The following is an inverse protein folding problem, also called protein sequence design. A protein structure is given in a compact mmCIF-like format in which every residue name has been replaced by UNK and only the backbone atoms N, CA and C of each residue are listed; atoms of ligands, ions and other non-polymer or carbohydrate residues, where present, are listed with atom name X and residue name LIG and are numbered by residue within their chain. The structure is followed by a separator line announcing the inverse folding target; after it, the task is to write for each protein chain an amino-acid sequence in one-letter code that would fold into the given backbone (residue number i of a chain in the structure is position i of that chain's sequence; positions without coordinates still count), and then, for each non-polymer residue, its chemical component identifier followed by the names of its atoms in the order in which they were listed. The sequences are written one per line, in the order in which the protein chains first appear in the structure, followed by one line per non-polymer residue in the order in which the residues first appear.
data_IF_051191894085
#
_entry.id   IF_051191894085
#
_cell.length_a   1.000
_cell.length_b   1.000
_cell.length_c   1.000
_cell.angle_alpha   90.00
_cell.angle_beta   90.00
_cell.angle_gamma   90.00
#
_symmetry.space_group_name_H-M   'P 1'
#
loop_
_entity.id
_entity.type
_entity.pdbx_description
1 polymer ?
#
# COMPACT_ATOMS: atom_id res chain seq x y z
N UNK A 1 -12.90 12.94 -8.11
CA UNK A 1 -14.17 13.11 -7.05
C UNK A 1 -13.92 14.79 -6.41
N UNK A 2 -14.57 15.56 -6.88
CA UNK A 2 -14.52 16.77 -5.73
C UNK A 2 -14.80 16.82 -4.55
N UNK A 3 -15.85 16.05 -4.40
CA UNK A 3 -16.47 16.36 -3.05
C UNK A 3 -15.92 14.91 -2.54
N UNK A 4 -15.57 15.36 -0.87
CA UNK A 4 -14.47 13.83 -0.40
C UNK A 4 -15.08 13.91 0.95
N UNK A 5 -15.74 12.85 1.97
CA UNK A 5 -15.84 12.62 3.19
C UNK A 5 -17.69 12.43 3.40
N UNK A 6 -18.53 12.28 2.17
CA UNK A 6 -19.69 11.97 2.37
C UNK A 6 -20.41 11.09 3.42
N UNK A 7 -19.35 10.27 3.28
CA UNK A 7 -19.54 8.58 4.19
C UNK A 7 -19.31 8.38 5.24
N UNK A 8 -18.60 9.76 6.19
CA UNK A 8 -17.76 9.58 6.93
C UNK A 8 -16.76 8.51 6.90
N UNK A 9 -15.92 8.26 8.22
CA UNK A 9 -15.24 6.88 8.79
C UNK A 9 -15.97 5.95 9.33
N UNK A 10 -15.82 4.93 8.70
CA UNK A 10 -16.51 3.97 9.87
C UNK A 10 -15.47 3.44 11.43
N UNK A 11 -16.18 2.46 11.77
CA UNK A 11 -15.42 1.91 13.40
C UNK A 11 -14.35 1.54 12.97
N UNK A 12 -13.26 1.73 13.02
CA UNK A 12 -11.90 1.01 12.84
C UNK A 12 -11.83 0.15 13.99
N UNK A 13 -12.40 -0.19 14.57
CA UNK A 13 -12.18 -1.87 15.29
C UNK A 13 -13.55 -2.89 15.04
N UNK A 14 -14.19 -2.45 13.88
CA UNK A 14 -15.38 -3.48 13.66
C UNK A 14 -14.13 -4.29 13.01
N UNK A 15 -14.42 -5.48 13.45
CA UNK A 15 -13.40 -6.94 12.65
C UNK A 15 -14.63 -7.80 12.10
N UNK A 16 -13.79 -8.40 10.93
CA UNK A 16 -14.90 -9.83 10.08
C UNK A 16 -14.50 -10.58 10.73
N UNK A 17 -15.29 -11.71 10.36
CA UNK A 17 -15.25 -13.47 10.63
C UNK A 17 -13.60 -13.82 11.02
N UNK A 18 -12.90 -13.38 10.18
CA UNK A 18 -11.58 -13.63 10.49
C UNK A 18 -10.71 -12.72 11.16
N UNK A 19 -10.98 -11.78 12.34
CA UNK A 19 -10.44 -11.05 13.22
C UNK A 19 -9.77 -10.12 12.43
N UNK A 20 -9.79 -9.80 11.27
CA UNK A 20 -9.37 -8.68 9.96
C UNK A 20 -10.04 -7.33 10.52
N UNK A 21 -9.68 -6.24 10.63
CA UNK A 21 -10.45 -4.48 9.89
C UNK A 21 -11.68 -4.81 9.08
N UNK A 22 -12.61 -4.95 9.49
CA UNK A 22 -13.56 -5.00 8.56
C UNK A 22 -13.83 -4.37 7.24
N UNK A 23 -13.59 -2.16 7.63
CA UNK A 23 -13.99 -1.70 6.09
C UNK A 23 -12.84 -1.19 5.89
N UNK A 24 -11.10 -1.40 6.37
CA UNK A 24 -9.74 -0.79 6.03
C UNK A 24 -8.76 -2.19 5.24
N UNK A 25 -8.23 -1.61 4.34
CA UNK A 25 -7.11 -2.29 3.72
C UNK A 25 -5.66 -2.52 4.57
N UNK A 26 -5.35 -2.05 5.68
CA UNK A 26 -4.23 -2.10 6.19
C UNK A 26 -4.72 -2.04 7.70
N UNK A 27 -3.63 -2.63 8.74
CA UNK A 27 -4.01 -2.87 9.78
C UNK A 27 -3.97 -1.60 10.83
N UNK A 28 -2.96 -0.66 10.76
CA UNK A 28 -3.45 0.63 11.42
C UNK A 28 -2.80 1.95 11.00
N UNK A 29 -3.73 2.92 11.34
CA UNK A 29 -3.37 4.15 10.86
C UNK A 29 -3.63 4.75 9.42
N UNK A 30 -3.00 5.60 8.81
CA UNK A 30 -3.27 6.10 7.64
C UNK A 30 -2.07 6.49 6.64
N UNK A 31 -2.45 5.79 5.58
CA UNK A 31 -1.03 5.39 4.72
C UNK A 31 -0.54 6.66 3.79
N UNK A 32 -0.85 7.54 3.93
CA UNK A 32 -0.94 8.62 2.85
C UNK A 32 -0.33 9.64 3.72
N UNK A 33 0.63 10.14 3.02
CA UNK A 33 1.43 11.05 3.77
C UNK A 33 0.23 12.42 3.96
N UNK A 34 -0.45 12.71 3.14
CA UNK A 34 -1.35 14.22 3.22
C UNK A 34 -2.30 13.86 2.05
N UNK A 35 -3.58 14.61 2.71
CA UNK A 35 -4.53 14.57 1.92
C UNK A 35 -4.90 15.86 1.38
N UNK A 36 -5.36 16.13 -0.49
CA UNK A 36 -5.66 17.23 -1.10
C UNK A 36 -6.52 17.14 -1.86
N UNK A 37 -8.07 17.75 -1.45
CA UNK A 37 -9.11 17.75 -1.67
C UNK A 37 -9.77 19.33 -2.55
N UNK A 38 -10.94 19.08 -3.27
CA UNK A 38 -11.88 20.48 -3.98
C UNK A 38 -12.55 21.05 -2.65
N UNK A 39 -13.20 20.12 -2.07
CA UNK A 39 -13.78 20.10 -1.06
C UNK A 39 -14.26 18.93 0.03
N UNK A 40 -14.11 19.43 1.38
CA UNK A 40 -14.56 18.46 2.40
C UNK A 40 -15.92 18.68 3.35
N UNK A 41 -16.60 17.37 2.92
CA UNK A 41 -17.67 16.83 3.97
C UNK A 41 -17.88 17.01 5.11
N UNK A 42 -18.38 18.04 5.87
CA UNK A 42 -18.41 18.16 8.09
C UNK A 42 -19.37 17.38 8.01
N UNK A 43 -20.27 17.18 7.33
CA UNK A 43 -21.83 16.45 8.00
C UNK A 43 -21.99 15.28 7.44
N UNK A 44 -21.16 14.17 7.36
CA UNK A 44 -21.07 13.08 6.68
C UNK A 44 -22.46 12.09 6.92
N UNK A 45 -23.30 11.77 5.99
CA UNK A 45 -24.59 10.50 6.18
C UNK A 45 -24.24 9.50 5.17
N UNK A 46 -24.00 8.87 6.46
CA UNK A 46 -23.93 7.04 6.14
C UNK A 46 -24.29 6.14 7.52
N UNK A 47 -24.82 5.23 7.04
CA UNK A 47 -25.62 3.87 8.36
C UNK A 47 -24.15 3.67 8.81
N UNK A 48 -22.99 3.51 7.94
CA UNK A 48 -21.90 3.10 9.32
C UNK A 48 -20.83 4.24 9.59
N UNK A 49 -21.07 6.05 9.63
CA UNK A 49 -20.38 6.78 9.64
C UNK A 49 -20.41 6.79 11.68
N UNK A 50 -18.81 7.12 11.74
CA UNK A 50 -18.72 7.05 12.97
C UNK A 50 -17.99 8.09 13.45
N UNK A 51 -17.00 8.48 12.82
CA UNK A 51 -16.25 10.24 12.68
C UNK A 51 -16.29 10.67 11.55
N UNK A 52 -15.74 11.82 11.47
CA UNK A 52 -15.42 12.39 10.20
C UNK A 52 -14.61 12.46 9.79
N UNK A 53 -14.06 12.69 8.35
CA UNK A 53 -12.63 12.34 7.92
C UNK A 53 -11.69 13.20 8.33
N UNK A 54 -12.31 14.83 8.38
CA UNK A 54 -11.39 15.78 9.57
C UNK A 54 -10.78 15.14 10.79
N UNK A 55 -11.60 14.39 11.16
CA UNK A 55 -11.37 14.19 12.99
C UNK A 55 -10.31 12.64 13.25
N UNK A 56 -10.60 11.71 11.74
CA UNK A 56 -9.65 10.36 11.53
C UNK A 56 -8.75 10.89 10.74
N UNK A 57 -8.74 12.13 10.25
CA UNK A 57 -7.21 12.38 10.11
C UNK A 57 -5.99 13.30 11.17
N UNK A 58 -6.98 14.12 11.82
CA UNK A 58 -6.39 14.32 13.00
C UNK A 58 -5.94 13.43 13.92
N UNK A 59 -6.95 12.50 14.46
CA UNK A 59 -6.19 11.60 15.05
C UNK A 59 -5.09 10.63 14.96
N UNK A 60 -4.66 10.69 13.43
CA UNK A 60 -3.79 9.72 13.14
C UNK A 60 -2.81 11.43 12.68
N UNK A 61 -2.58 12.19 12.94
CA UNK A 61 -1.84 13.02 12.74
C UNK A 61 -1.07 13.07 11.23
N UNK A 62 -2.55 13.00 10.16
CA UNK A 62 -2.26 13.31 8.60
C UNK A 62 -2.69 14.58 7.98
N UNK A 63 -1.73 15.31 7.95
CA UNK A 63 -2.39 16.58 7.38
C UNK A 63 -3.01 17.02 5.87
N UNK A 64 -4.08 17.78 6.18
CA UNK A 64 -4.69 17.83 4.84
C UNK A 64 -5.22 19.12 4.55
N UNK A 65 -5.72 19.50 3.07
CA UNK A 65 -5.96 21.01 2.77
C UNK A 65 -7.17 20.26 1.63
N UNK A 66 -8.20 21.80 2.15
CA UNK A 66 -9.59 21.67 1.13
C UNK A 66 -9.28 22.94 0.33
N UNK A 67 -10.51 23.17 -0.47
CA UNK A 67 -10.47 24.42 -1.69
C UNK A 67 -9.14 24.11 -2.56
N UNK A 68 -8.62 23.20 -2.76
CA UNK A 68 -7.63 23.16 -3.53
C UNK A 68 -8.50 22.59 -5.36
N UNK A 69 -8.52 23.35 -6.67
CA UNK A 69 -8.48 23.34 -7.62
C UNK A 69 -8.19 21.99 -8.04
N UNK A 70 -8.38 20.27 -7.93
CA UNK A 70 -8.19 19.40 -7.90
C UNK A 70 -7.86 19.11 -9.46
N UNK A 71 -8.81 19.96 -10.17
CA UNK A 71 -8.45 19.39 -11.68
C UNK A 71 -7.37 20.15 -12.35
N UNK A 72 -6.88 21.29 -11.98
CA UNK A 72 -5.89 22.31 -12.33
C UNK A 72 -4.57 21.32 -11.74
N UNK A 73 -4.78 20.84 -10.50
CA UNK A 73 -3.41 20.36 -9.80
C UNK A 73 -3.48 18.75 -10.92
N UNK A 74 -4.20 18.01 -10.77
CA UNK A 74 -4.33 17.01 -11.74
C UNK A 74 -3.71 17.36 -13.31
N UNK A 75 -3.72 18.24 -13.99
CA UNK A 75 -3.18 18.29 -15.23
C UNK A 75 -1.93 18.93 -14.99
N UNK A 76 -1.54 19.23 -14.17
CA UNK A 76 -0.23 19.95 -14.45
C UNK A 76 0.46 18.91 -13.53
N UNK A 77 -0.14 17.68 -12.69
CA UNK A 77 0.59 16.25 -12.63
C UNK A 77 0.97 15.51 -14.21
N UNK A 78 -0.12 15.71 -14.75
CA UNK A 78 -0.56 14.74 -16.35
C UNK A 78 1.27 15.49 -17.00
N UNK A 79 1.20 16.56 -17.40
CA UNK A 79 1.78 17.24 -18.01
C UNK A 79 3.18 17.48 -18.06
N UNK A 80 3.65 17.49 -16.69
CA UNK A 80 5.17 17.58 -15.85
C UNK A 80 5.43 16.09 -15.59
N UNK A 81 4.83 15.39 -15.36
CA UNK A 81 4.65 13.85 -15.44
C UNK A 81 4.99 13.72 -13.54
N UNK A 82 6.01 13.05 -12.71
CA UNK A 82 6.22 13.54 -11.22
C UNK A 82 6.81 14.06 -10.57
N UNK A 83 5.69 15.00 -9.76
CA UNK A 83 6.09 16.03 -9.11
C UNK A 83 6.27 15.75 -7.87
N UNK A 84 6.79 16.51 -7.18
CA UNK A 84 6.79 16.35 -5.38
C UNK A 84 6.30 17.69 -5.09
N UNK A 85 5.32 17.54 -3.84
CA UNK A 85 4.74 18.88 -3.32
C UNK A 85 4.88 18.80 -1.81
N UNK A 86 4.73 19.73 -1.23
CA UNK A 86 4.67 19.96 0.21
C UNK A 86 3.29 20.54 0.56
N UNK A 87 2.28 20.21 1.67
CA UNK A 87 1.56 20.98 2.59
C UNK A 87 2.02 22.11 3.24
N UNK A 88 2.33 23.32 3.75
CA UNK A 88 2.89 23.84 4.70
C UNK A 88 1.45 25.11 5.38
N UNK A 89 1.79 25.40 6.43
CA UNK A 89 0.60 25.96 7.55
C UNK A 89 1.01 27.56 6.93
N UNK A 90 2.42 27.70 6.99
CA UNK A 90 2.46 29.39 6.50
C UNK A 90 3.26 29.34 5.55
N UNK A 91 3.34 30.52 4.84
CA UNK A 91 4.54 30.97 3.61
C UNK A 91 5.61 30.86 4.45
N UNK A 92 6.99 29.86 4.03
CA UNK A 92 7.84 30.15 4.38
C UNK A 92 8.99 31.34 3.57
N UNK A 93 9.47 32.22 5.27
CA UNK A 93 10.41 33.58 4.85
C UNK A 93 11.29 32.74 3.66
N UNK A 94 11.39 31.35 3.43
CA UNK A 94 13.06 31.16 2.51
C UNK A 94 12.11 29.53 1.88
N UNK A 95 12.03 30.34 0.43
CA UNK A 95 11.03 29.47 -0.49
C UNK A 95 12.68 29.08 -1.18
N UNK A 96 13.43 29.70 -1.67
CA UNK A 96 14.66 29.52 -2.03
C UNK A 96 15.74 28.16 -1.97
N UNK A 97 15.43 27.93 -0.17
CA UNK A 97 15.80 26.99 0.66
C UNK A 97 14.70 25.28 0.93
N UNK A 98 13.67 25.59 0.04
CA UNK A 98 13.46 24.83 0.34
C UNK A 98 13.10 23.64 -0.33
N UNK A 99 14.21 22.42 0.48
CA UNK A 99 14.38 20.75 0.15
C UNK A 99 13.39 20.15 0.18
N UNK A 100 12.96 19.87 -0.98
CA UNK A 100 11.66 18.87 -1.11
C UNK A 100 12.57 17.00 -1.09
N UNK A 101 11.97 16.33 -0.30
CA UNK A 101 12.29 14.93 -0.29
C UNK A 101 11.47 13.97 -1.28
N UNK A 102 12.39 13.31 -2.06
CA UNK A 102 11.88 12.06 -2.67
C UNK A 102 11.50 10.77 -2.30
N UNK A 103 10.41 10.42 -1.85
CA UNK A 103 9.99 9.46 -1.38
C UNK A 103 10.57 8.62 -2.11
N UNK A 104 10.84 8.32 -2.77
CA UNK A 104 11.17 7.31 -4.46
C UNK A 104 12.53 7.03 -4.20
N UNK A 105 13.37 7.42 -3.11
CA UNK A 105 14.98 7.12 -2.97
C UNK A 105 15.14 6.09 -1.75
N UNK A 106 13.83 5.82 -0.96
CA UNK A 106 13.96 5.49 0.24
C UNK A 106 13.51 4.31 -0.23
N UNK A 107 13.82 3.25 0.58
CA UNK A 107 13.06 1.70 0.50
C UNK A 107 11.51 1.73 1.26
N UNK A 108 10.40 2.30 0.61
CA UNK A 108 9.19 2.01 1.16
C UNK A 108 8.94 0.91 1.18
N UNK A 109 8.67 -0.17 0.82
CA UNK A 109 8.33 -1.32 0.88
C UNK A 109 9.02 -2.14 2.34
N UNK A 110 10.31 -1.56 2.88
CA UNK A 110 10.57 -1.64 3.99
C UNK A 110 10.18 -1.07 5.41
N UNK A 111 9.35 0.05 4.70
CA UNK A 111 8.80 0.78 5.68
C UNK A 111 7.57 0.53 6.31
N UNK A 112 6.67 0.00 4.62
CA UNK A 112 5.44 -1.04 5.22
C UNK A 112 5.04 -2.07 5.66
N UNK A 113 6.17 -2.86 5.12
CA UNK A 113 6.44 -4.75 5.52
C UNK A 113 6.49 -4.66 6.92
N UNK A 114 5.55 -5.29 7.69
CA UNK A 114 5.65 -6.34 8.21
C UNK A 114 6.72 -6.59 8.98
N UNK A 115 6.89 -6.69 10.64
CA UNK A 115 8.35 -6.96 10.97
C UNK A 115 8.55 -8.08 11.74
N UNK A 116 7.50 -8.88 11.66
CA UNK A 116 7.99 -10.41 12.06
C UNK A 116 6.58 -11.52 11.26
N UNK A 117 6.67 -12.73 10.60
CA UNK A 117 5.68 -13.51 10.08
C UNK A 117 4.52 -13.58 10.97
N UNK A 118 3.67 -13.77 10.68
CA UNK A 118 1.69 -13.26 10.64
C UNK A 118 1.50 -14.63 9.99
N UNK A 119 0.38 -15.47 11.04
CA UNK A 119 -0.14 -16.96 10.03
C UNK A 119 -1.68 -16.31 10.07
N UNK A 120 -2.40 -16.38 9.06
CA UNK A 120 -4.09 -16.59 8.68
C UNK A 120 -4.44 -17.82 8.71
N UNK A 121 -5.21 -18.05 8.81
CA UNK A 121 -6.12 -19.67 8.77
C UNK A 121 -5.60 -20.44 9.12
N UNK A 122 -4.86 -20.95 10.28
CA UNK A 122 -3.57 -21.44 10.59
C UNK A 122 -3.71 -23.03 10.30
N UNK A 123 -5.12 -23.55 10.27
CA UNK A 123 -5.45 -24.72 9.84
C UNK A 123 -6.00 -25.15 8.38
N UNK A 124 -5.63 -24.27 7.46
CA UNK A 124 -6.23 -24.12 6.09
C UNK A 124 -5.14 -24.23 5.31
N UNK A 125 -5.84 -25.00 4.02
CA UNK A 125 -5.17 -25.29 2.68
C UNK A 125 -5.63 -24.83 1.35
N UNK A 126 -4.81 -24.60 0.81
CA UNK A 126 -3.31 -24.81 0.23
C UNK A 126 -2.35 -23.78 1.60
N UNK A 127 -1.16 -24.29 1.72
CA UNK A 127 -0.19 -23.09 2.63
C UNK A 127 0.33 -22.12 1.64
N UNK A 128 0.31 -20.08 1.84
CA UNK A 128 0.64 -19.81 0.45
C UNK A 128 1.65 -19.19 1.54
N UNK A 129 2.72 -19.03 1.24
CA UNK A 129 3.89 -17.89 2.16
C UNK A 129 3.47 -16.64 1.24
N UNK A 130 2.98 -15.63 1.75
CA UNK A 130 2.47 -13.87 1.13
C UNK A 130 4.22 -12.86 1.33
N UNK A 131 5.01 -12.42 0.71
CA UNK A 131 5.75 -11.17 1.06
C UNK A 131 5.00 -10.67 1.19
N UNK A 132 5.00 -9.63 2.31
CA UNK A 132 4.81 -8.15 2.52
C UNK A 132 5.61 -7.10 1.98
N UNK A 133 4.75 -6.57 1.13
CA UNK A 133 5.93 -5.62 0.44
C UNK A 133 5.00 -4.31 0.23
N UNK A 134 3.87 -3.82 0.90
CA UNK A 134 2.79 -3.21 1.70
C UNK A 134 1.52 -3.29 1.21
N UNK A 135 1.13 -4.79 1.72
CA UNK A 135 0.04 -5.19 1.14
C UNK A 135 -1.30 -4.59 1.58
N UNK A 136 -2.11 -4.86 1.02
CA UNK A 136 -3.57 -4.58 1.03
C UNK A 136 -4.66 -5.73 1.88
N UNK A 137 -5.18 -5.75 2.73
CA UNK A 137 -5.30 -6.67 3.66
C UNK A 137 -6.51 -7.84 2.83
N UNK A 138 -6.99 -6.62 1.96
CA UNK A 138 -8.19 -7.58 1.14
C UNK A 138 -7.42 -8.69 -0.01
N UNK A 139 -6.63 -8.70 -0.22
CA UNK A 139 -5.69 -9.81 -0.66
C UNK A 139 -5.74 -10.76 0.73
N UNK A 140 -5.55 -10.66 1.49
CA UNK A 140 -5.05 -12.08 2.78
C UNK A 140 -6.25 -12.49 2.48
N UNK A 141 -7.41 -11.64 2.78
CA UNK A 141 -9.09 -11.92 2.81
C UNK A 141 -9.75 -12.80 1.98
N UNK A 142 -9.15 -12.67 0.37
CA UNK A 142 -9.51 -13.18 -0.29
C UNK A 142 -9.01 -14.74 -0.35
N UNK A 143 -7.11 -15.06 0.17
CA UNK A 143 -6.85 -16.16 0.63
C UNK A 143 -7.67 -17.25 1.51
N UNK A 144 -7.52 -16.76 2.13
CA UNK A 144 -8.66 -17.35 3.49
C UNK A 144 -9.59 -17.48 3.65
N UNK A 145 -10.52 -16.80 2.84
CA UNK A 145 -12.12 -17.07 2.54
C UNK A 145 -11.91 -18.32 1.28
N UNK A 146 -10.96 -18.57 0.41
CA UNK A 146 -10.74 -19.85 -0.07
C UNK A 146 -10.39 -20.91 0.45
N UNK A 147 -9.94 -21.00 1.76
CA UNK A 147 -9.72 -21.97 2.43
C UNK A 147 -7.95 -22.28 2.92
N UNK A 148 -7.45 -21.43 2.01
CA UNK A 148 -6.04 -21.18 2.03
C UNK A 148 -5.40 -21.08 3.63
N UNK A 149 -4.39 -21.78 4.50
CA UNK A 149 -3.55 -20.83 5.12
C UNK A 149 -2.40 -20.12 4.96
N UNK A 150 -2.34 -19.00 4.93
CA UNK A 150 -1.29 -17.77 4.73
C UNK A 150 -0.81 -17.53 5.71
N UNK A 151 0.73 -17.68 5.57
CA UNK A 151 1.85 -16.74 6.32
C UNK A 151 2.47 -15.82 5.50
N UNK A 152 1.95 -14.48 6.17
CA UNK A 152 2.29 -13.12 5.39
C UNK A 152 3.84 -12.84 6.45
N UNK A 153 4.76 -12.89 5.33
CA UNK A 153 6.27 -12.84 5.81
C UNK A 153 7.17 -11.21 5.33
N UNK A 154 7.72 -10.87 6.12
CA UNK A 154 8.39 -9.65 5.73
C UNK A 154 8.89 -9.31 4.63
N UNK A 155 9.27 -8.12 3.62
CA UNK A 155 9.40 -7.57 2.41
C UNK A 155 10.61 -8.80 1.83
N UNK A 156 12.13 -9.02 2.72
CA UNK A 156 13.50 -9.57 3.03
C UNK A 156 13.26 -11.13 4.31
N UNK A 157 12.79 -11.98 3.85
CA UNK A 157 12.27 -12.85 4.54
C UNK A 157 12.57 -13.97 3.14
N UNK A 158 13.69 -14.93 3.90
CA UNK A 158 14.53 -16.24 3.36
C UNK A 158 13.41 -17.03 3.10
N UNK A 159 12.98 -17.35 1.85
CA UNK A 159 12.23 -18.27 1.09
C UNK A 159 12.61 -19.32 1.32
N UNK A 160 11.90 -20.16 1.78
CA UNK A 160 12.33 -22.15 1.75
C UNK A 160 11.58 -22.64 1.05
N UNK A 161 11.34 -23.32 0.14
CA UNK A 161 10.19 -23.75 -1.09
C UNK A 161 9.14 -25.17 -0.13
N UNK A 162 10.26 -25.90 0.68
CA UNK A 162 9.38 -26.60 1.38
C UNK A 162 8.71 -26.75 2.39
N UNK A 163 8.44 -24.77 2.87
CA UNK A 163 7.39 -24.26 3.82
C UNK A 163 6.10 -24.15 3.41
N UNK A 164 5.89 -23.75 2.00
CA UNK A 164 4.47 -23.62 1.37
C UNK A 164 4.24 -24.21 -0.16
N UNK A 165 3.07 -24.30 -0.17
CA UNK A 165 2.69 -24.91 -1.62
C UNK A 165 2.49 -23.86 -2.71
N UNK A 166 2.59 -22.39 -2.48
CA UNK A 166 2.51 -21.27 -3.22
C UNK A 166 3.01 -20.02 -2.41
N UNK A 167 3.44 -19.40 -3.26
CA UNK A 167 4.17 -17.80 -3.51
C UNK A 167 3.36 -17.29 -3.94
N UNK A 168 3.08 -15.96 -2.68
CA UNK A 168 2.12 -14.78 -3.48
C UNK A 168 3.10 -13.42 -2.81
N UNK A 169 3.20 -13.05 -3.97
CA UNK A 169 3.59 -11.23 -3.83
C UNK A 169 2.65 -10.01 -3.66
N UNK A 170 2.67 -9.63 -2.58
CA UNK A 170 1.30 -8.54 -2.50
C UNK A 170 2.09 -7.23 -3.45
N UNK A 171 1.08 -6.24 -3.70
CA UNK A 171 0.74 -5.14 -3.73
C UNK A 171 2.10 -4.14 -2.66
N UNK A 172 2.76 -3.24 -3.52
CA UNK A 172 3.34 -1.90 -2.58
C UNK A 172 4.04 -0.68 -2.90
N UNK A 173 3.98 0.12 -2.68
CA UNK A 173 4.61 1.65 -2.58
C UNK A 173 6.01 1.14 -3.15
N UNK A 174 6.69 2.09 -3.85
CA UNK A 174 8.02 2.12 -4.29
C UNK A 174 8.58 1.71 -5.34
N UNK A 175 9.70 1.65 -5.78
CA UNK A 175 10.29 0.82 -6.80
C UNK A 175 10.73 -0.22 -6.86
N UNK A 176 10.54 -1.73 -7.37
CA UNK A 176 11.04 -2.67 -7.44
C UNK A 176 12.73 -2.46 -7.63
N UNK A 177 13.60 -2.12 -7.88
CA UNK A 177 14.84 -1.65 -8.22
C UNK A 177 15.41 -1.24 -6.86
N UNK A 178 14.92 -1.28 -5.73
CA UNK A 178 15.23 -1.13 -4.58
C UNK A 178 15.17 -2.32 -3.81
N UNK A 179 14.30 -3.38 -3.57
CA UNK A 179 14.14 -4.77 -3.46
C UNK A 179 14.75 -5.67 -4.17
N UNK A 180 15.81 -5.44 -4.14
CA UNK A 180 16.94 -6.37 -4.56
C UNK A 180 16.88 -7.78 -4.00
N UNK A 181 17.29 -7.82 -2.79
CA UNK A 181 16.76 -9.01 -1.96
C UNK A 181 15.58 -10.13 -2.11
N UNK A 182 14.68 -9.39 -2.31
CA UNK A 182 13.65 -10.01 -2.80
C UNK A 182 13.39 -10.35 -4.31
N UNK A 183 13.81 -9.90 -4.80
CA UNK A 183 14.33 -10.20 -6.25
C UNK A 183 14.73 -12.03 -6.15
N UNK A 184 15.99 -11.76 -5.51
CA UNK A 184 17.01 -12.92 -5.61
C UNK A 184 16.11 -14.00 -4.86
N UNK A 185 15.00 -13.82 -3.77
CA UNK A 185 14.45 -14.61 -3.42
C UNK A 185 13.59 -15.74 -4.10
N UNK A 186 12.87 -14.44 -4.72
CA UNK A 186 11.44 -15.19 -5.92
C UNK A 186 12.92 -15.92 -6.82
N UNK A 187 13.46 -15.49 -7.20
CA UNK A 187 14.76 -16.23 -8.26
C UNK A 187 14.87 -17.67 -8.20
N UNK A 188 15.06 -17.93 -6.59
CA UNK A 188 15.55 -18.71 -6.59
C UNK A 188 14.27 -19.85 -6.20
N UNK A 189 13.18 -19.54 -6.07
CA UNK A 189 12.34 -20.32 -5.96
C UNK A 189 11.70 -20.39 -7.54
N UNK A 190 11.60 -19.32 -8.44
CA UNK A 190 11.11 -20.20 -9.93
C UNK A 190 12.51 -20.53 -10.55
N UNK A 191 13.65 -20.98 -9.98
CA UNK A 191 14.39 -21.78 -11.04
C UNK A 191 14.09 -23.16 -10.46
N UNK A 192 13.45 -23.22 -8.97
CA UNK A 192 12.89 -24.54 -8.30
C UNK A 192 11.67 -25.43 -9.76
N UNK A 193 10.86 -24.41 -10.03
CA UNK A 193 9.85 -24.46 -10.90
C UNK A 193 8.58 -25.31 -10.25
N UNK A 194 8.65 -25.57 -9.46
CA UNK A 194 7.42 -26.68 -8.63
C UNK A 194 6.40 -25.55 -7.88
N UNK A 195 6.66 -24.91 -7.51
CA UNK A 195 5.50 -24.48 -7.07
C UNK A 195 4.95 -22.94 -7.56
N UNK A 196 2.92 -22.78 -8.04
CA UNK A 196 2.72 -21.73 -8.20
C UNK A 196 3.04 -20.59 -7.72
N UNK A 197 3.32 -19.22 -8.68
CA UNK A 197 3.80 -18.28 -8.13
C UNK A 197 2.70 -17.06 -8.56
N UNK A 198 2.06 -16.33 -7.91
CA UNK A 198 1.27 -15.07 -7.84
C UNK A 198 1.61 -14.01 -7.64
N UNK A 199 1.72 -12.95 -8.12
CA UNK A 199 2.46 -11.73 -8.25
C UNK A 199 1.39 -10.14 -8.38
N UNK A 200 0.93 -9.12 -7.38
CA UNK A 200 0.22 -7.99 -7.79
C UNK A 200 1.10 -6.92 -7.69
N UNK A 201 0.53 -5.86 -8.22
CA UNK A 201 1.04 -4.48 -9.03
C UNK A 201 2.80 -4.59 -8.53
N UNK A 202 3.16 -4.48 -7.77
CA UNK A 202 4.53 -4.29 -7.20
C UNK A 202 5.05 -5.79 -7.56
N UNK A 203 4.36 -6.67 -6.85
CA UNK A 203 4.80 -8.19 -6.95
C UNK A 203 4.63 -8.79 -8.34
N UNK A 204 4.06 -8.20 -9.15
CA UNK A 204 4.19 -8.55 -10.42
C UNK A 204 5.74 -8.14 -11.75
N UNK A 205 5.86 -6.55 -11.07
CA UNK A 205 7.21 -5.98 -10.89
C UNK A 205 8.25 -6.69 -10.50
N UNK A 206 8.44 -6.97 -9.66
CA UNK A 206 9.15 -7.77 -9.05
C UNK A 206 9.60 -9.83 -9.83
N UNK A 207 8.38 -10.26 -10.14
CA UNK A 207 8.46 -11.63 -10.95
C UNK A 207 8.75 -11.11 -12.45
N UNK A 208 8.48 -9.65 -12.90
CA UNK A 208 9.25 -9.65 -14.04
C UNK A 208 10.61 -9.35 -13.96
N UNK A 209 10.99 -8.86 -12.86
CA UNK A 209 12.20 -8.36 -12.59
C UNK A 209 13.57 -9.61 -12.15
N UNK A 210 12.51 -10.93 -11.44
CA UNK A 210 13.06 -11.71 -11.67
C UNK A 210 13.49 -12.48 -12.59
N UNK A 211 12.62 -12.55 -13.71
CA UNK A 211 13.21 -13.17 -15.18
C UNK A 211 14.10 -12.72 -15.79
N UNK A 212 14.41 -11.24 -15.60
CA UNK A 212 15.46 -10.37 -16.81
C UNK A 212 14.88 -9.25 -17.17
N UNK A 213 13.55 -9.26 -16.87
CA UNK A 213 12.87 -8.06 -17.64
C UNK A 213 13.47 -6.97 -16.75
N UNK A 214 13.33 -5.71 -17.36
CA UNK A 214 13.93 -4.11 -16.95
C UNK A 214 12.36 -3.11 -16.53
N UNK A 215 12.46 -2.51 -15.54
CA UNK A 215 11.02 -1.63 -15.19
C UNK A 215 12.20 -0.03 -15.66
N UNK A 216 10.72 0.58 -15.89
CA UNK A 216 11.11 1.77 -15.83
C UNK A 216 9.66 3.15 -15.24
N UNK A 217 10.13 4.31 -14.86
CA UNK A 217 8.95 5.23 -14.04
C UNK A 217 8.25 5.63 -15.13
N UNK A 218 7.05 5.46 -15.16
CA UNK A 218 5.79 6.08 -16.42
C UNK A 218 5.93 7.66 -15.30
N UNK A 219 5.71 8.35 -16.80
CA UNK A 219 5.82 9.45 -16.64
C UNK A 219 4.53 9.80 -15.40
N UNK A 220 3.31 9.46 -15.52
CA UNK A 220 2.24 9.59 -14.53
C UNK A 220 2.00 8.18 -14.66
N UNK A 221 0.99 7.57 -13.45
CA UNK A 221 1.20 6.26 -12.90
C UNK A 221 -0.22 6.00 -13.30
N UNK A 222 -0.36 4.93 -13.50
CA UNK A 222 -2.19 4.14 -13.75
C UNK A 222 -2.64 4.05 -12.05
N UNK A 223 -3.25 5.10 -11.73
CA UNK A 223 -4.23 5.56 -10.62
C UNK A 223 -5.65 5.37 -10.24
#
# INVERSE_FOLDING_TARGET
YPLIGNYGIPLVQEKDEYELPKHFEWLDGITVAALVVGEICDTPSHWRAAETLSNWMKRNNVPGISGIDTRALTKKIRENGTILGRIVYAMPNDLENLKFDDPNLRNLVAECSVKAPQIFNETGTPRICAIDCGLKLNQIKCFISRGARVELVPWNYNLNDVNFDGLFISNGPGDPIVCKQTVEQIQNILNDGKKPIFGICLGHQLLATAIGCKTYKMKYGNR
#
